data_IF_922993418489
#
_entry.id   IF_922993418489
#
_cell.length_a   1.000
_cell.length_b   1.000
_cell.length_c   1.000
_cell.angle_alpha   90.00
_cell.angle_beta   90.00
_cell.angle_gamma   90.00
#
_symmetry.space_group_name_H-M   'P 1'
#
loop_
_entity.id
_entity.type
_entity.pdbx_description
1 polymer ?
#
# COMPACT_ATOMS: atom_id res chain seq x y z
N UNK A 1 -1.67 12.50 6.20
CA UNK A 1 -3.26 12.68 5.73
C UNK A 1 -3.83 11.60 4.66
N UNK A 2 -5.24 11.47 4.23
CA UNK A 2 -5.53 10.68 3.11
C UNK A 2 -4.96 11.59 1.75
N UNK A 3 -4.76 10.83 0.43
CA UNK A 3 -4.44 11.55 -0.80
C UNK A 3 -5.33 10.71 -1.85
N UNK A 4 -5.76 11.31 -2.67
CA UNK A 4 -6.00 10.33 -4.04
C UNK A 4 -5.11 10.63 -4.74
N UNK A 5 -4.46 9.21 -5.19
CA UNK A 5 -3.45 8.61 -6.17
C UNK A 5 -4.46 7.52 -7.49
N UNK A 6 -3.67 8.15 -8.64
CA UNK A 6 -3.86 6.98 -9.71
C UNK A 6 -2.97 6.01 -10.34
N UNK A 7 -2.73 4.89 -9.86
CA UNK A 7 -1.93 4.14 -9.93
C UNK A 7 -1.16 4.05 -11.36
N UNK A 8 -0.04 4.10 -11.62
CA UNK A 8 1.19 4.36 -12.39
C UNK A 8 1.13 2.92 -13.03
N UNK A 9 1.13 1.73 -12.64
CA UNK A 9 1.21 0.48 -13.30
C UNK A 9 0.66 -0.56 -12.17
N UNK A 10 0.29 -2.06 -12.69
CA UNK A 10 -0.06 -2.92 -11.85
C UNK A 10 0.40 -3.21 -10.47
N UNK A 11 -0.24 -2.82 -9.49
CA UNK A 11 0.42 -2.70 -8.22
C UNK A 11 0.05 -3.68 -7.10
N UNK A 12 0.68 -4.84 -6.87
CA UNK A 12 0.59 -5.57 -5.61
C UNK A 12 0.01 -5.05 -4.44
N UNK A 13 -1.08 -5.66 -3.54
CA UNK A 13 -1.51 -5.46 -2.16
C UNK A 13 -0.58 -6.28 -1.64
N UNK A 14 -0.79 -5.86 0.44
CA UNK A 14 0.44 -6.16 1.00
C UNK A 14 -0.60 -6.41 2.45
N UNK A 15 -0.83 -7.11 3.05
CA UNK A 15 -1.43 -7.20 4.48
C UNK A 15 -0.42 -7.60 5.58
N UNK A 16 -0.50 -6.92 6.61
CA UNK A 16 -0.01 -7.36 7.69
C UNK A 16 -0.15 -8.71 8.39
N UNK A 17 1.06 -9.31 8.92
CA UNK A 17 1.07 -10.81 9.43
C UNK A 17 0.15 -11.22 10.93
N UNK A 18 0.11 -10.08 11.28
CA UNK A 18 -0.54 -10.15 12.24
C UNK A 18 -1.00 -8.36 12.98
N UNK A 19 -2.13 -8.25 13.99
CA UNK A 19 -2.66 -7.55 14.16
C UNK A 19 -1.96 -6.03 14.58
N UNK A 20 -0.79 -6.37 15.45
CA UNK A 20 0.37 -5.49 16.05
C UNK A 20 1.58 -5.58 15.26
N UNK A 21 1.34 -6.34 14.12
CA UNK A 21 3.10 -6.76 13.05
C UNK A 21 3.33 -5.79 12.04
N UNK A 22 4.38 -5.04 12.24
CA UNK A 22 5.13 -4.22 11.13
C UNK A 22 5.52 -5.33 9.84
N UNK A 23 5.54 -6.67 10.24
CA UNK A 23 5.67 -7.19 8.90
C UNK A 23 4.39 -7.69 8.03
N UNK A 24 4.81 -7.32 6.58
CA UNK A 24 4.04 -7.83 4.90
C UNK A 24 3.89 -9.19 4.94
N UNK A 25 2.67 -9.16 4.24
CA UNK A 25 2.75 -10.45 3.46
C UNK A 25 1.88 -10.31 2.21
N UNK A 26 2.56 -10.51 1.19
CA UNK A 26 1.74 -10.64 -0.18
C UNK A 26 0.30 -11.19 0.02
N UNK A 27 -0.80 -10.65 -0.52
CA UNK A 27 -2.04 -11.21 -0.44
C UNK A 27 -2.47 -11.55 -2.10
N UNK A 28 -1.85 -11.86 -2.32
CA UNK A 28 -2.35 -11.98 -4.16
C UNK A 28 -2.85 -11.09 -4.89
N UNK A 29 -3.49 -10.17 -4.08
CA UNK A 29 -4.18 -9.39 -5.03
C UNK A 29 -3.42 -8.48 -5.49
N UNK A 30 -4.06 -7.88 -6.56
CA UNK A 30 -3.20 -6.93 -7.46
C UNK A 30 -4.33 -5.32 -7.87
N UNK A 31 -4.15 -4.45 -8.12
CA UNK A 31 -4.26 -3.00 -8.12
C UNK A 31 -3.84 -2.65 -9.63
N UNK A 32 -4.89 -3.00 -10.66
CA UNK A 32 -4.74 -2.34 -12.17
C UNK A 32 -4.15 -1.14 -12.45
N UNK A 33 -3.32 -1.18 -13.34
CA UNK A 33 -2.91 0.35 -13.93
C UNK A 33 -4.07 1.45 -14.26
N UNK A 34 -3.94 2.91 -14.18
CA UNK A 34 -5.01 3.52 -13.61
C UNK A 34 -6.35 3.45 -13.52
N UNK A 35 -5.62 2.68 -12.01
CA UNK A 35 -6.56 2.98 -10.93
C UNK A 35 -6.67 3.98 -10.61
N UNK A 36 -7.95 4.58 -9.85
CA UNK A 36 -8.22 5.92 -8.51
C UNK A 36 -7.92 5.18 -7.60
N UNK A 37 -7.36 5.39 -6.58
CA UNK A 37 -7.74 4.97 -4.61
C UNK A 37 -7.49 5.62 -4.00
N UNK A 38 -7.49 5.81 -3.10
CA UNK A 38 -7.15 7.20 -1.84
C UNK A 38 -6.31 5.88 -1.23
N UNK A 39 -5.10 6.62 -0.56
CA UNK A 39 -4.35 6.37 0.62
C UNK A 39 -3.81 6.70 1.78
N UNK A 40 -3.83 6.10 2.77
CA UNK A 40 -3.09 7.08 3.79
C UNK A 40 -2.31 7.81 4.00
N UNK A 41 -1.27 7.53 5.27
CA UNK A 41 -0.01 8.31 5.47
C UNK A 41 0.87 7.15 5.14
N UNK A 42 2.26 7.26 4.90
CA UNK A 42 3.43 6.58 4.43
C UNK A 42 4.15 5.79 6.27
N UNK A 43 3.72 4.52 5.91
CA UNK A 43 4.46 4.27 7.53
C UNK A 43 5.65 3.46 7.03
N UNK A 44 6.53 3.41 7.96
CA UNK A 44 7.63 2.47 7.63
C UNK A 44 6.69 0.48 8.31
N UNK A 45 7.67 -0.40 7.01
CA UNK A 45 6.85 -1.31 7.42
C UNK A 45 7.94 -2.46 6.81
N UNK A 46 7.96 -3.77 7.57
CA UNK A 46 9.07 -4.60 7.11
C UNK A 46 8.33 -5.45 6.32
N UNK A 47 8.98 -5.81 4.88
CA UNK A 47 8.53 -6.76 3.62
C UNK A 47 10.47 -7.11 2.50
N UNK A 48 9.97 -8.66 2.73
CA UNK A 48 11.19 -9.55 2.13
C UNK A 48 12.73 -9.06 2.88
N UNK A 49 12.92 -8.79 4.40
CA UNK A 49 13.78 -8.41 5.16
C UNK A 49 14.33 -7.31 5.14
N UNK A 50 13.79 -6.21 4.36
CA UNK A 50 13.85 -5.06 4.86
C UNK A 50 12.61 -3.93 5.09
N UNK A 51 13.19 -2.96 5.72
CA UNK A 51 12.28 -1.51 6.26
C UNK A 51 11.89 -1.04 4.07
N UNK A 52 10.27 -0.87 4.35
CA UNK A 52 9.85 -0.30 3.25
C UNK A 52 8.99 0.67 3.84
N UNK A 53 9.11 1.81 2.71
CA UNK A 53 7.62 2.58 3.17
C UNK A 53 6.34 1.97 2.04
N UNK A 54 5.62 2.20 3.07
CA UNK A 54 4.10 1.76 2.72
C UNK A 54 3.23 2.69 3.05
N UNK A 55 1.99 2.55 2.20
CA UNK A 55 0.94 3.28 2.52
C UNK A 55 -0.55 2.40 2.17
N UNK A 56 -1.56 2.84 3.58
CA UNK A 56 -3.37 1.65 3.58
C UNK A 56 -3.60 2.47 2.76
N UNK A 57 -4.73 1.47 2.38
CA UNK A 57 -5.60 1.80 1.14
C UNK A 57 -6.64 1.87 1.87
N UNK A 58 -6.94 3.60 1.89
CA UNK A 58 -8.72 3.91 2.80
C UNK A 58 -10.04 3.70 2.35
N UNK A 59 -10.05 4.03 0.56
CA UNK A 59 -11.07 3.86 -0.11
C UNK A 59 -10.99 3.14 -0.93
N UNK A 60 -11.24 1.93 -1.45
CA UNK A 60 -11.78 1.40 -2.52
C UNK A 60 -12.47 0.60 -2.20
N UNK A 61 -13.56 -0.03 -1.55
CA UNK A 61 -14.62 -0.93 -1.23
C UNK A 61 -13.88 -1.42 -0.15
N UNK A 62 -15.21 -2.69 0.44
CA UNK A 62 -14.79 -3.12 1.45
C UNK A 62 -13.39 -4.07 1.14
N UNK A 63 -12.99 -4.51 -0.04
CA UNK A 63 -12.20 -6.26 -0.20
C UNK A 63 -11.37 -5.80 0.23
N UNK A 64 -10.68 -4.23 -0.28
CA UNK A 64 -8.94 -3.27 0.16
C UNK A 64 -8.96 -2.88 1.34
N UNK A 65 -9.86 -3.03 2.24
CA UNK A 65 -9.57 -2.84 3.62
C UNK A 65 -8.73 -3.34 4.21
N UNK A 66 -7.71 -2.81 5.55
CA UNK A 66 -6.45 -3.12 5.72
C UNK A 66 -5.33 -3.51 4.64
N UNK A 67 -5.74 -3.28 3.83
CA UNK A 67 -4.49 -3.71 2.37
C UNK A 67 -3.48 -2.65 2.66
N UNK A 68 -2.18 -2.75 2.25
CA UNK A 68 -0.97 -1.71 1.83
C UNK A 68 -0.56 -1.96 0.50
N UNK A 69 0.21 -0.73 -0.07
CA UNK A 69 0.62 -0.89 -1.42
C UNK A 69 2.55 -0.51 -0.29
N UNK A 70 3.59 -0.98 -1.52
CA UNK A 70 4.47 -0.62 -1.19
C UNK A 70 4.93 0.98 -2.10
N UNK A 71 5.24 2.25 -1.43
CA UNK A 71 5.26 2.90 -1.64
C UNK A 71 6.63 2.85 -3.39
N UNK A 72 7.40 2.15 -3.51
CA UNK A 72 8.36 1.59 -4.21
C UNK A 72 7.64 0.98 -5.78
N UNK A 73 6.58 0.95 -5.64
CA UNK A 73 5.34 -0.40 -6.65
C UNK A 73 4.54 1.00 -6.93
N UNK A 74 4.42 1.88 -6.49
CA UNK A 74 3.56 3.32 -7.19
C UNK A 74 4.51 4.24 -7.34
N UNK A 75 5.65 4.03 -7.80
CA UNK A 75 6.32 4.99 -8.04
C UNK A 75 6.28 6.68 -7.56
N UNK A 76 5.56 6.56 -6.25
CA UNK A 76 5.47 7.95 -5.98
C UNK A 76 6.30 8.89 -5.05
N UNK A 77 6.97 9.49 -6.40
CA UNK A 77 8.33 10.64 -5.78
C UNK A 77 8.26 11.20 -4.55
N UNK A 78 6.89 11.59 -3.83
CA UNK A 78 6.62 12.54 -3.04
C UNK A 78 5.53 11.78 -1.84
N UNK A 79 5.61 11.05 -0.93
CA UNK A 79 5.24 10.50 0.01
C UNK A 79 5.55 11.26 1.17
N UNK A 80 5.32 12.86 1.83
CA UNK A 80 5.88 12.72 2.93
C UNK A 80 5.59 12.01 4.27
N UNK A 81 6.82 11.36 4.28
CA UNK A 81 6.87 10.80 5.72
C UNK A 81 6.38 11.18 6.94
#
# INVERSE_FOLDING_TARGET
>A
MPREITLPQDTRTFEKTGPNSSLLGRTGKHLGVGMAITVGEGCTMVYDHRDQTAVPILAKGEEFDGLYLLVSEINLPELPL
#
